data_IF_905927815849
#
_entry.id   IF_905927815849
#
_cell.length_a   1.000
_cell.length_b   1.000
_cell.length_c   1.000
_cell.angle_alpha   90.00
_cell.angle_beta   90.00
_cell.angle_gamma   90.00
#
_symmetry.space_group_name_H-M   'P 1'
#
loop_
_entity.id
_entity.type
_entity.pdbx_description
1 polymer ?
#
# COMPACT_ATOMS: atom_id res chain seq x y z
N UNK A 1 -7.61 -26.01 16.33
CA UNK A 1 -7.73 -25.10 17.88
C UNK A 1 -6.07 -25.89 17.68
N UNK A 2 -5.00 -24.28 18.39
CA UNK A 2 -3.52 -24.82 18.32
C UNK A 2 -3.50 -25.40 19.73
N UNK A 3 -3.15 -26.90 19.20
CA UNK A 3 -3.07 -27.67 20.63
C UNK A 3 -1.77 -28.29 21.20
N UNK A 4 -1.04 -27.07 20.42
CA UNK A 4 0.52 -27.52 20.85
C UNK A 4 1.20 -26.36 20.92
N UNK A 5 2.10 -25.98 22.13
CA UNK A 5 1.95 -24.81 22.26
C UNK A 5 3.26 -23.46 21.13
N UNK A 6 3.91 -24.05 20.61
CA UNK A 6 4.34 -23.42 19.41
C UNK A 6 3.42 -22.88 18.23
N UNK A 7 2.04 -23.87 18.14
CA UNK A 7 0.93 -23.08 16.94
C UNK A 7 0.28 -22.17 18.13
N UNK A 8 -0.06 -22.67 19.10
CA UNK A 8 -0.49 -20.66 19.91
C UNK A 8 0.24 -19.66 20.27
N UNK A 9 1.82 -19.83 20.02
CA UNK A 9 3.06 -18.87 19.83
C UNK A 9 2.74 -18.35 18.50
N UNK A 10 2.54 -18.95 17.28
CA UNK A 10 2.59 -18.62 15.87
C UNK A 10 0.97 -18.21 15.71
N UNK A 11 0.01 -18.38 16.47
CA UNK A 11 -1.12 -17.37 15.92
C UNK A 11 -0.88 -16.26 16.41
N UNK A 12 -0.39 -16.08 18.03
CA UNK A 12 -0.19 -15.19 18.56
C UNK A 12 0.50 -13.64 17.91
N UNK A 13 1.91 -14.21 17.45
CA UNK A 13 2.38 -13.73 16.01
C UNK A 13 2.18 -13.53 14.86
N UNK A 14 1.40 -14.47 13.81
CA UNK A 14 0.31 -13.94 13.25
C UNK A 14 -0.64 -12.93 13.38
N UNK A 15 -1.46 -13.36 13.89
CA UNK A 15 -2.19 -11.70 14.67
C UNK A 15 -1.35 -10.66 14.96
N UNK A 16 -0.39 -10.57 15.52
CA UNK A 16 0.34 -8.61 15.36
C UNK A 16 0.74 -8.84 13.75
N UNK A 17 1.15 -9.49 13.61
CA UNK A 17 1.78 -8.90 11.59
C UNK A 17 -0.13 -8.87 11.17
N UNK A 18 -0.23 -9.43 11.33
CA UNK A 18 -2.00 -8.43 10.30
C UNK A 18 -2.72 -7.82 10.39
N UNK A 19 -2.33 -7.59 12.21
CA UNK A 19 -2.89 -5.73 12.41
C UNK A 19 -2.21 -5.36 11.33
N UNK A 20 -1.07 -5.26 11.39
CA UNK A 20 0.42 -4.60 11.17
C UNK A 20 0.29 -4.33 9.66
N UNK A 21 0.44 -5.54 8.96
CA UNK A 21 0.17 -5.41 7.37
C UNK A 21 -1.01 -4.63 7.00
N UNK A 22 -2.20 -5.39 7.84
CA UNK A 22 -3.39 -4.20 7.48
C UNK A 22 -3.11 -3.16 7.46
N UNK A 23 -3.03 -2.73 8.71
CA UNK A 23 -2.71 -0.86 8.31
C UNK A 23 -2.01 -0.38 7.35
N UNK A 24 -0.73 -0.88 6.89
CA UNK A 24 0.03 -0.32 5.76
C UNK A 24 -0.72 -0.62 4.57
N UNK A 25 -1.32 -1.72 4.49
CA UNK A 25 -1.91 -1.68 3.17
C UNK A 25 -3.38 -0.61 3.29
N UNK A 26 -4.28 -0.37 4.03
CA UNK A 26 -4.89 0.29 4.22
C UNK A 26 -4.62 1.76 3.65
N UNK A 27 -3.53 2.04 4.51
CA UNK A 27 -2.84 3.45 4.05
C UNK A 27 -2.41 3.41 2.80
N UNK A 28 -1.83 2.84 2.50
CA UNK A 28 -1.92 2.71 0.98
C UNK A 28 -2.43 2.58 -0.31
N UNK A 29 -3.61 1.94 0.34
CA UNK A 29 -5.12 2.02 -1.01
C UNK A 29 -5.90 3.37 -0.52
N UNK A 30 -6.01 3.88 0.80
CA UNK A 30 -6.09 5.32 1.01
C UNK A 30 -5.83 6.14 -0.23
N UNK A 31 -4.52 6.39 0.10
CA UNK A 31 -3.87 7.32 -0.54
C UNK A 31 -3.73 6.92 -2.19
N UNK A 32 -3.50 5.95 -2.69
CA UNK A 32 -3.77 5.84 -4.20
C UNK A 32 -5.84 6.48 -4.43
N UNK A 33 -6.55 5.91 -3.42
CA UNK A 33 -7.62 6.50 -4.05
C UNK A 33 -7.85 8.15 -4.05
N UNK A 34 -7.14 8.32 -3.00
CA UNK A 34 -7.31 9.73 -2.68
C UNK A 34 -6.54 10.55 -3.76
N UNK A 35 -5.67 10.36 -4.47
CA UNK A 35 -5.28 10.72 -5.99
C UNK A 35 -5.86 10.48 -7.11
N UNK A 36 -6.97 9.39 -7.24
CA UNK A 36 -7.68 9.29 -8.40
C UNK A 36 -8.98 10.00 -8.17
N UNK A 37 -9.35 10.44 -6.87
CA UNK A 37 -10.58 11.43 -6.88
C UNK A 37 -10.01 13.23 -7.10
N UNK A 38 -8.76 13.35 -7.55
CA UNK A 38 -8.30 14.92 -7.28
C UNK A 38 -9.02 14.65 -8.65
N UNK A 39 -9.27 16.03 -9.21
CA UNK A 39 -9.43 16.56 -10.33
C UNK A 39 -8.43 17.86 -10.63
N UNK A 40 -7.61 18.38 -9.76
CA UNK A 40 -7.10 19.80 -9.72
C UNK A 40 -5.63 18.64 -10.22
N UNK A 41 -4.81 18.97 -11.73
CA UNK A 41 -3.61 18.47 -12.30
C UNK A 41 -2.29 18.54 -11.13
N UNK A 42 -2.20 20.10 -10.90
CA UNK A 42 -1.04 20.63 -9.79
C UNK A 42 -1.20 19.90 -8.27
N UNK A 43 -2.37 19.80 -7.92
CA UNK A 43 -2.64 19.28 -6.77
C UNK A 43 -1.97 17.45 -6.82
N UNK A 44 -2.70 16.93 -7.54
CA UNK A 44 -1.88 15.60 -8.28
C UNK A 44 -0.43 15.23 -8.75
N UNK A 45 -0.01 16.15 -9.12
CA UNK A 45 1.30 15.95 -9.30
C UNK A 45 2.10 16.57 -8.12
N UNK A 46 2.04 17.57 -7.18
CA UNK A 46 2.27 17.51 -5.98
C UNK A 46 2.05 16.21 -5.05
N UNK A 47 1.65 15.59 -4.86
CA UNK A 47 0.99 14.35 -4.05
C UNK A 47 1.24 13.00 -4.49
N UNK A 48 2.12 12.99 -6.25
CA UNK A 48 2.57 12.28 -6.75
C UNK A 48 3.49 10.85 -6.06
N UNK A 49 4.58 12.27 -5.81
CA UNK A 49 6.08 11.79 -5.13
C UNK A 49 5.45 10.91 -3.54
N UNK A 50 4.63 11.24 -2.30
CA UNK A 50 4.30 11.12 -1.66
C UNK A 50 3.99 9.89 -1.48
N UNK A 51 2.61 9.59 -2.54
CA UNK A 51 2.17 8.36 -2.72
C UNK A 51 3.05 6.94 -3.39
N UNK A 52 3.92 7.56 -4.59
CA UNK A 52 5.24 6.82 -4.81
C UNK A 52 5.86 6.48 -3.89
N UNK A 53 6.54 6.74 -2.58
CA UNK A 53 7.41 6.48 -1.51
C UNK A 53 6.76 5.73 -0.82
N UNK A 54 5.64 5.75 -0.69
CA UNK A 54 4.48 4.92 0.06
C UNK A 54 4.22 3.50 -0.29
N UNK A 55 4.35 3.61 -1.86
CA UNK A 55 4.14 2.08 -2.29
C UNK A 55 5.50 1.64 -2.27
N UNK A 56 6.52 1.95 -2.28
CA UNK A 56 8.25 1.47 -1.69
C UNK A 56 8.14 1.18 -0.81
N UNK A 57 7.97 1.59 0.21
CA UNK A 57 8.05 1.41 1.58
C UNK A 57 7.34 0.16 1.92
N UNK A 58 5.71 -0.20 1.53
CA UNK A 58 5.11 -1.12 1.59
C UNK A 58 5.87 -2.64 0.79
N UNK A 59 6.20 -2.05 -0.34
CA UNK A 59 6.94 -3.23 -1.25
C UNK A 59 8.20 -3.96 -0.34
N UNK A 60 9.12 -2.77 0.16
CA UNK A 60 10.45 -2.85 0.98
C UNK A 60 9.98 -3.82 2.13
N UNK A 61 9.20 -3.76 2.96
CA UNK A 61 8.49 -4.48 3.59
C UNK A 61 7.61 -5.89 3.43
N UNK A 62 7.53 -5.87 2.36
CA UNK A 62 7.03 -7.53 1.86
C UNK A 62 5.58 -7.13 1.71
N UNK A 63 4.98 -6.45 1.66
CA UNK A 63 3.61 -6.29 2.36
C UNK A 63 3.13 -7.00 0.84
N UNK A 64 3.51 -6.26 0.11
CA UNK A 64 3.37 -5.85 -1.23
C UNK A 64 4.42 -6.94 -2.77
N UNK A 65 3.95 -7.49 -3.66
CA UNK A 65 5.27 -7.66 -4.47
C UNK A 65 5.59 -6.67 -5.30
N UNK A 66 6.93 -7.03 -5.56
CA UNK A 66 7.70 -5.66 -6.23
C UNK A 66 7.10 -5.43 -7.54
N UNK A 67 6.50 -6.78 -8.27
CA UNK A 67 6.03 -6.40 -9.42
C UNK A 67 4.36 -5.54 -9.52
N UNK A 68 3.79 -5.76 -7.79
CA UNK A 68 2.57 -5.29 -7.70
C UNK A 68 2.37 -3.75 -7.50
N UNK A 69 3.69 -3.48 -7.04
CA UNK A 69 4.36 -1.88 -6.41
C UNK A 69 4.51 -1.52 -8.19
N UNK A 70 5.34 -2.10 -8.68
CA UNK A 70 5.49 -1.35 -10.23
C UNK A 70 4.52 -1.20 -11.00
N UNK A 71 3.43 -1.98 -11.10
CA UNK A 71 1.97 -2.00 -11.39
C UNK A 71 1.32 -0.59 -11.02
N UNK A 72 1.55 -1.08 -9.85
CA UNK A 72 0.42 0.29 -9.11
C UNK A 72 1.17 1.92 -9.21
N UNK A 73 2.41 2.11 -9.26
CA UNK A 73 3.15 3.15 -9.79
C UNK A 73 2.91 3.46 -11.29
N UNK A 74 2.97 2.51 -11.93
CA UNK A 74 2.76 3.06 -13.53
C UNK A 74 0.87 3.60 -13.94
N UNK A 75 0.19 2.39 -12.70
CA UNK A 75 -1.28 2.93 -12.84
C UNK A 75 -1.45 4.45 -12.14
N UNK A 76 -0.93 4.76 -11.14
CA UNK A 76 -1.51 5.97 -10.93
C UNK A 76 -0.26 7.23 -11.82
N UNK A 77 0.50 6.99 -12.40
CA UNK A 77 1.34 8.10 -13.05
C UNK A 77 0.28 8.12 -13.87
N UNK A 78 -0.28 6.78 -15.35
CA UNK A 78 -0.90 7.14 -16.38
C UNK A 78 -2.22 8.00 -15.64
N UNK A 79 -2.82 8.07 -14.45
CA UNK A 79 -4.05 8.38 -13.99
C UNK A 79 -3.57 10.09 -14.15
N UNK A 80 -2.76 10.42 -13.16
CA UNK A 80 -2.29 11.77 -13.22
C UNK A 80 -2.06 12.64 -14.74
N UNK A 81 -1.66 11.82 -15.25
CA UNK A 81 -0.85 12.16 -16.77
C UNK A 81 -2.06 12.51 -17.68
N UNK A 82 -3.58 11.81 -17.45
CA UNK A 82 -4.63 11.73 -17.80
C UNK A 82 -5.26 12.88 -17.34
N UNK A 83 -5.46 13.56 -16.55
CA UNK A 83 -6.05 14.96 -15.57
C UNK A 83 -5.19 16.00 -16.83
N UNK A 84 -6.51 16.22 -17.49
CA UNK A 84 -6.08 17.67 -18.57
C UNK A 84 -5.67 18.86 -17.51
#
# INVERSE_FOLDING_TARGET
MANNASAKKRIRQADKKRVNNKYYHKTMRNAIRDIKSLEDKKEAEDALPKVVALIDRVAKRNIIHKNKAANLKSAVAKSVNKIA
#
